data_IF_558528972168
#
_entry.id   IF_558528972168
#
_cell.length_a   1.000
_cell.length_b   1.000
_cell.length_c   1.000
_cell.angle_alpha   90.00
_cell.angle_beta   90.00
_cell.angle_gamma   90.00
#
_symmetry.space_group_name_H-M   'P 1'
#
loop_
_entity.id
_entity.type
_entity.pdbx_description
1 polymer ?
#
# COMPACT_ATOMS: atom_id res chain seq x y z
N UNK A 1 22.43 -15.81 -21.49
CA UNK A 1 21.62 -17.02 -21.01
C UNK A 1 20.24 -17.01 -21.41
N UNK A 2 19.96 -17.10 -22.65
CA UNK A 2 18.39 -17.19 -22.86
C UNK A 2 17.90 -17.85 -21.46
N UNK A 3 16.21 -17.78 -21.31
CA UNK A 3 15.66 -18.54 -20.09
C UNK A 3 15.42 -19.93 -20.39
N UNK A 4 15.68 -20.27 -21.81
CA UNK A 4 15.91 -21.45 -21.51
C UNK A 4 16.93 -22.48 -21.04
N UNK A 5 17.82 -21.33 -20.77
CA UNK A 5 19.50 -22.10 -20.08
C UNK A 5 18.91 -22.17 -18.75
N UNK A 6 17.52 -22.30 -18.30
CA UNK A 6 16.91 -22.80 -16.78
C UNK A 6 15.72 -23.82 -16.97
N UNK A 7 16.09 -24.85 -17.67
CA UNK A 7 14.99 -25.42 -17.83
C UNK A 7 13.92 -26.09 -16.53
N UNK A 8 15.04 -26.09 -15.17
CA UNK A 8 14.16 -26.74 -14.23
C UNK A 8 12.81 -25.58 -13.64
N UNK A 9 13.45 -24.47 -13.82
CA UNK A 9 12.84 -23.34 -13.21
C UNK A 9 11.58 -22.92 -14.65
N UNK A 10 12.15 -23.08 -16.17
CA UNK A 10 10.99 -22.80 -16.88
C UNK A 10 9.91 -23.53 -17.00
N UNK A 11 10.56 -24.51 -16.53
CA UNK A 11 9.19 -26.08 -16.84
C UNK A 11 8.22 -25.96 -15.85
N UNK A 12 8.64 -25.33 -14.60
CA UNK A 12 7.59 -25.40 -13.41
C UNK A 12 6.85 -24.46 -13.66
N UNK A 13 7.07 -23.50 -14.90
CA UNK A 13 5.78 -22.48 -14.96
C UNK A 13 4.97 -22.75 -15.63
N UNK A 14 4.03 -21.65 -15.44
CA UNK A 14 2.36 -21.53 -15.95
C UNK A 14 2.89 -20.80 -17.75
N UNK A 15 3.10 -20.88 -18.75
CA UNK A 15 2.78 -20.57 -20.41
C UNK A 15 3.11 -18.82 -19.61
N UNK A 16 2.19 -18.13 -18.98
CA UNK A 16 2.27 -16.66 -18.96
C UNK A 16 3.09 -16.24 -17.79
N UNK A 17 3.61 -16.94 -16.86
CA UNK A 17 4.90 -16.86 -16.10
C UNK A 17 6.08 -17.61 -16.75
N UNK A 18 5.88 -18.06 -18.11
CA UNK A 18 7.47 -18.52 -18.66
C UNK A 18 7.64 -17.33 -19.52
N UNK A 19 6.64 -16.63 -20.00
CA UNK A 19 6.76 -15.79 -20.60
C UNK A 19 7.47 -14.01 -20.04
N UNK A 20 6.45 -14.22 -18.92
CA UNK A 20 7.33 -13.00 -18.28
C UNK A 20 8.45 -13.22 -17.12
N UNK A 21 8.91 -14.18 -17.07
CA UNK A 21 10.20 -14.66 -17.10
C UNK A 21 11.19 -14.55 -17.82
N UNK A 22 11.01 -15.00 -19.36
CA UNK A 22 11.92 -14.93 -20.34
C UNK A 22 12.21 -13.53 -20.92
N UNK A 23 10.75 -12.84 -20.50
CA UNK A 23 11.37 -10.83 -20.61
C UNK A 23 12.01 -10.52 -19.80
N UNK A 24 12.08 -11.20 -18.65
CA UNK A 24 12.67 -10.46 -17.78
C UNK A 24 14.40 -10.64 -17.54
N UNK A 25 13.99 -11.90 -17.90
CA UNK A 25 15.66 -12.43 -17.99
C UNK A 25 16.38 -11.66 -19.07
N UNK A 26 16.03 -11.63 -20.34
CA UNK A 26 16.13 -10.37 -21.38
C UNK A 26 16.83 -9.16 -20.79
N UNK A 27 15.41 -8.59 -20.69
CA UNK A 27 15.99 -7.49 -20.33
C UNK A 27 17.03 -7.00 -18.85
N UNK A 28 17.09 -7.70 -18.42
CA UNK A 28 18.36 -7.70 -17.41
C UNK A 28 19.33 -7.82 -18.28
N UNK A 29 19.82 -9.05 -18.57
CA UNK A 29 21.20 -9.32 -19.82
C UNK A 29 21.19 -8.45 -21.06
N UNK A 30 20.26 -7.86 -21.18
CA UNK A 30 20.53 -6.12 -22.27
C UNK A 30 20.81 -5.50 -21.60
N UNK A 31 20.21 -4.89 -20.12
CA UNK A 31 20.93 -3.94 -19.43
C UNK A 31 22.50 -4.39 -18.80
N UNK A 32 23.00 -5.66 -18.52
CA UNK A 32 24.46 -5.87 -18.31
C UNK A 32 25.11 -5.61 -19.58
N UNK A 33 25.01 -5.96 -20.79
CA UNK A 33 25.46 -5.95 -22.05
C UNK A 33 25.61 -4.53 -22.68
N UNK A 34 24.73 -3.68 -21.96
CA UNK A 34 24.51 -2.22 -22.36
C UNK A 34 25.37 -1.40 -21.40
N UNK A 35 25.86 -2.23 -20.27
CA UNK A 35 26.52 -1.84 -18.77
C UNK A 35 25.54 -0.25 -18.23
N UNK A 36 24.06 -0.41 -18.63
CA UNK A 36 23.21 0.92 -17.98
C UNK A 36 22.11 0.14 -18.25
N UNK A 37 21.08 0.73 -17.11
CA UNK A 37 19.92 0.11 -17.02
C UNK A 37 18.44 0.84 -16.61
N UNK A 38 17.62 1.36 -17.21
CA UNK A 38 16.78 2.47 -16.36
C UNK A 38 16.06 1.63 -14.90
N UNK A 39 16.16 2.52 -14.00
CA UNK A 39 15.91 1.53 -12.64
C UNK A 39 14.27 1.43 -12.22
N UNK A 40 13.38 1.73 -13.32
CA UNK A 40 12.09 1.02 -13.50
C UNK A 40 11.81 -0.32 -13.72
N UNK A 41 12.62 -0.59 -15.14
CA UNK A 41 13.19 -2.03 -15.95
C UNK A 41 13.65 -2.85 -14.72
N UNK A 42 14.55 -2.54 -14.16
CA UNK A 42 15.46 -3.58 -13.67
C UNK A 42 14.17 -3.86 -12.17
N UNK A 43 13.34 -2.54 -11.47
CA UNK A 43 12.75 -3.51 -10.35
C UNK A 43 11.57 -4.21 -11.03
N UNK A 44 11.10 -3.45 -12.05
CA UNK A 44 9.91 -4.88 -12.56
C UNK A 44 10.71 -6.08 -13.09
N UNK A 45 11.74 -6.15 -13.77
CA UNK A 45 12.48 -7.83 -13.84
C UNK A 45 13.19 -8.14 -12.93
N UNK A 46 13.62 -7.74 -11.57
CA UNK A 46 13.94 -8.28 -10.21
C UNK A 46 12.40 -8.84 -9.64
N UNK A 47 11.26 -8.26 -9.64
CA UNK A 47 9.87 -8.60 -8.89
C UNK A 47 9.53 -9.75 -10.06
N UNK A 48 9.64 -9.59 -11.36
CA UNK A 48 9.39 -10.57 -11.86
C UNK A 48 9.86 -12.24 -12.08
N UNK A 49 11.06 -11.83 -11.49
CA UNK A 49 12.14 -13.59 -11.54
C UNK A 49 11.92 -13.69 -10.38
N UNK A 50 12.14 -13.24 -9.36
CA UNK A 50 11.66 -13.32 -7.74
C UNK A 50 10.45 -14.22 -7.76
N UNK A 51 9.16 -13.48 -8.36
CA UNK A 51 8.07 -14.49 -8.28
C UNK A 51 7.51 -15.92 -9.24
N UNK A 52 8.67 -15.66 -10.08
CA UNK A 52 8.67 -17.02 -10.85
C UNK A 52 9.50 -18.11 -10.36
N UNK A 53 11.03 -17.57 -9.49
CA UNK A 53 12.19 -18.56 -8.72
C UNK A 53 11.24 -19.03 -7.52
N UNK A 54 10.44 -18.22 -6.71
CA UNK A 54 9.54 -18.29 -5.68
C UNK A 54 8.68 -19.27 -6.15
N UNK A 55 7.45 -19.52 -7.25
CA UNK A 55 6.65 -20.16 -7.32
C UNK A 55 7.00 -21.75 -7.52
N UNK A 56 8.07 -21.72 -8.83
CA UNK A 56 8.92 -22.84 -9.21
C UNK A 56 9.91 -23.25 -7.76
N UNK A 57 9.75 -22.57 -6.75
CA UNK A 57 10.51 -23.59 -5.63
C UNK A 57 9.49 -23.62 -4.31
N UNK A 58 8.32 -23.47 -4.74
CA UNK A 58 7.04 -23.63 -4.21
C UNK A 58 6.31 -25.00 -4.92
N UNK A 59 6.48 -25.49 -5.24
CA UNK A 59 5.73 -26.30 -6.65
C UNK A 59 6.94 -27.65 -6.80
N UNK A 60 8.09 -27.71 -6.75
CA UNK A 60 9.05 -28.42 -6.75
C UNK A 60 10.14 -28.98 -5.37
N UNK A 61 9.80 -27.66 -4.38
CA UNK A 61 10.42 -28.60 -3.52
C UNK A 61 9.53 -28.22 -1.85
N UNK A 62 8.95 -27.08 -1.97
CA UNK A 62 7.73 -27.23 -0.56
C UNK A 62 6.10 -28.22 -0.91
N UNK A 63 5.84 -27.88 -1.73
CA UNK A 63 4.51 -28.94 -1.85
C UNK A 63 4.75 -30.38 -1.83
N UNK A 64 5.53 -30.98 -2.81
CA UNK A 64 6.46 -32.24 -2.93
C UNK A 64 6.90 -32.55 -1.64
N UNK A 65 7.60 -32.35 -0.86
CA UNK A 65 8.64 -32.66 0.53
C UNK A 65 7.74 -32.23 1.83
N UNK A 66 8.08 -30.50 2.19
CA UNK A 66 7.83 -29.57 3.03
C UNK A 66 6.32 -29.89 3.44
N UNK A 67 5.81 -29.57 2.37
CA UNK A 67 3.82 -29.45 2.74
C UNK A 67 3.13 -30.53 2.65
N UNK A 68 3.81 -32.03 2.23
CA UNK A 68 3.14 -32.95 1.54
C UNK A 68 3.17 -34.33 3.16
N UNK A 69 2.38 -34.47 3.60
CA UNK A 69 1.68 -34.90 4.79
C UNK A 69 2.70 -36.51 4.72
N UNK A 70 2.27 -37.11 3.26
CA UNK A 70 2.57 -38.58 3.34
C UNK A 70 4.00 -38.53 3.36
N UNK A 71 4.94 -37.77 2.84
CA UNK A 71 6.26 -38.00 2.81
C UNK A 71 6.90 -37.21 3.71
N UNK A 72 6.71 -36.67 5.02
CA UNK A 72 6.62 -35.89 6.17
C UNK A 72 7.06 -36.99 7.08
N UNK A 73 5.55 -38.47 6.74
CA UNK A 73 6.18 -39.56 7.55
C UNK A 73 6.76 -40.38 7.00
N UNK A 74 6.96 -40.64 6.11
CA UNK A 74 7.64 -41.48 5.85
C UNK A 74 9.42 -41.15 5.89
N UNK A 75 9.53 -39.81 5.85
CA UNK A 75 11.13 -38.97 6.18
C UNK A 75 11.55 -39.71 7.52
N UNK A 76 13.33 -39.54 7.36
CA UNK A 76 13.78 -39.99 8.64
C UNK A 76 13.52 -38.83 9.88
N UNK A 77 13.71 -39.20 10.79
CA UNK A 77 13.78 -37.85 11.90
C UNK A 77 14.42 -36.68 11.66
N UNK A 78 15.84 -36.47 11.63
CA UNK A 78 16.83 -35.83 11.33
C UNK A 78 16.74 -35.30 9.43
N UNK A 79 16.20 -35.82 8.67
CA UNK A 79 15.31 -34.63 7.22
C UNK A 79 14.23 -34.21 7.57
N UNK A 80 13.31 -35.05 8.86
CA UNK A 80 11.84 -34.36 9.31
C UNK A 80 12.09 -32.77 9.37
N UNK A 81 13.10 -32.62 10.85
CA UNK A 81 13.50 -31.92 11.02
C UNK A 81 14.15 -30.60 10.99
N UNK A 82 15.20 -30.47 9.55
CA UNK A 82 15.47 -29.89 8.49
C UNK A 82 14.91 -29.59 7.77
N UNK A 83 13.75 -30.48 7.01
CA UNK A 83 12.34 -29.82 6.44
C UNK A 83 11.40 -28.81 6.98
N UNK A 84 11.12 -28.95 8.43
CA UNK A 84 10.85 -27.93 8.93
C UNK A 84 11.27 -26.47 9.15
N UNK A 85 12.68 -26.40 9.26
CA UNK A 85 13.46 -25.29 9.25
C UNK A 85 13.52 -24.70 7.95
N UNK A 86 13.06 -25.26 6.60
CA UNK A 86 13.25 -24.40 5.06
C UNK A 86 11.54 -23.75 4.97
N UNK A 87 11.56 -22.95 5.54
CA UNK A 87 10.46 -21.71 5.92
C UNK A 87 10.49 -21.05 5.05
N UNK A 88 11.95 -20.30 4.25
CA UNK A 88 12.00 -19.14 3.51
C UNK A 88 11.57 -19.61 1.61
N UNK A 89 11.85 -18.51 1.05
CA UNK A 89 11.85 -18.74 -0.47
C UNK A 89 12.96 -17.89 -0.49
N UNK A 90 14.02 -18.99 -1.84
CA UNK A 90 14.68 -17.93 -2.67
C UNK A 90 14.65 -16.54 -3.03
N UNK A 91 15.96 -15.43 -2.33
CA UNK A 91 15.75 -14.11 -2.35
C UNK A 91 17.20 -14.18 -2.32
N UNK A 92 17.48 -12.86 -3.42
CA UNK A 92 19.17 -12.67 -3.15
C UNK A 92 20.04 -12.56 -2.17
N UNK A 93 19.37 -12.28 -0.66
CA UNK A 93 20.53 -11.77 0.39
C UNK A 93 20.28 -13.24 1.13
N UNK A 94 19.28 -14.24 0.69
CA UNK A 94 19.12 -16.15 1.71
C UNK A 94 19.53 -16.99 0.65
N UNK A 95 20.01 -16.56 -0.35
CA UNK A 95 20.45 -17.34 -1.10
C UNK A 95 21.86 -19.13 -0.91
N UNK A 96 22.81 -17.90 0.04
CA UNK A 96 23.88 -18.81 0.86
C UNK A 96 23.60 -19.50 1.78
N UNK A 97 22.38 -19.34 2.67
CA UNK A 97 21.50 -19.81 3.48
C UNK A 97 20.86 -20.97 3.38
N UNK A 98 20.00 -21.24 2.13
CA UNK A 98 19.34 -21.78 1.53
C UNK A 98 20.06 -23.26 0.80
N UNK A 99 21.39 -22.61 0.28
CA UNK A 99 22.45 -23.72 -0.24
C UNK A 99 22.80 -24.40 0.62
N UNK A 100 23.20 -23.84 1.94
CA UNK A 100 23.41 -24.58 3.09
C UNK A 100 22.31 -25.77 4.04
N UNK A 101 21.27 -25.21 3.57
CA UNK A 101 19.85 -25.81 4.33
C UNK A 101 20.21 -27.02 3.14
N UNK A 102 19.81 -26.86 1.86
CA UNK A 102 19.64 -28.19 1.05
C UNK A 102 21.20 -28.97 0.98
N UNK A 103 22.48 -28.60 1.52
CA UNK A 103 23.09 -29.42 1.92
C UNK A 103 23.14 -30.03 2.54
N UNK A 104 22.62 -29.70 3.96
CA UNK A 104 22.20 -30.53 5.06
C UNK A 104 21.64 -31.47 4.96
N UNK A 105 20.69 -31.72 3.83
CA UNK A 105 19.59 -32.44 3.80
C UNK A 105 20.40 -33.67 2.87
N UNK A 106 21.37 -33.79 2.45
CA UNK A 106 22.55 -34.39 2.22
C UNK A 106 21.86 -35.00 0.52
N UNK A 107 21.20 -36.75 0.11
CA UNK A 107 21.62 -37.34 -0.64
C UNK A 107 19.85 -37.89 -1.07
N UNK A 108 19.02 -37.05 0.26
CA UNK A 108 17.65 -37.03 -0.06
C UNK A 108 17.08 -36.39 -1.11
N UNK A 109 15.41 -37.15 -1.37
CA UNK A 109 14.58 -36.16 -2.70
C UNK A 109 14.40 -35.39 -2.80
N UNK A 110 14.31 -34.51 -1.21
CA UNK A 110 14.06 -32.88 -1.05
C UNK A 110 15.50 -32.42 -1.27
N UNK A 111 16.37 -32.91 -0.74
CA UNK A 111 17.92 -32.05 -0.82
C UNK A 111 18.28 -32.15 -2.22
N UNK A 112 18.16 -33.56 -3.09
CA UNK A 112 18.30 -32.98 -4.52
C UNK A 112 17.32 -31.74 -5.37
N UNK A 113 16.48 -32.03 -5.05
CA UNK A 113 15.69 -31.38 -5.44
C UNK A 113 16.02 -29.49 -5.33
N UNK A 114 16.13 -29.87 -4.14
CA UNK A 114 16.49 -28.16 -3.84
C UNK A 114 18.34 -27.58 -4.47
N UNK A 115 18.97 -28.78 -4.69
CA UNK A 115 20.17 -28.31 -4.94
C UNK A 115 20.04 -28.15 -6.38
N UNK A 116 19.30 -28.90 -7.21
CA UNK A 116 19.43 -28.63 -8.68
C UNK A 116 18.15 -27.23 -8.85
N UNK A 117 17.28 -26.67 -8.03
CA UNK A 117 16.67 -25.66 -8.45
C UNK A 117 18.08 -24.28 -8.15
N UNK A 118 18.65 -24.75 -6.59
CA UNK A 118 19.63 -23.56 -6.43
C UNK A 118 20.79 -23.89 -7.26
N UNK A 119 21.46 -24.44 -7.97
CA UNK A 119 21.97 -24.48 -9.87
C UNK A 119 21.30 -23.29 -10.84
N UNK A 120 20.26 -23.11 -10.58
CA UNK A 120 19.72 -22.35 -11.54
C UNK A 120 19.42 -21.24 -10.78
N UNK A 121 18.99 -21.02 -9.79
CA UNK A 121 18.56 -19.76 -9.07
C UNK A 121 20.34 -18.79 -9.00
N UNK A 122 21.05 -19.57 -8.80
CA UNK A 122 22.01 -18.46 -8.08
C UNK A 122 22.71 -17.60 -9.05
N UNK A 123 23.13 -18.24 -10.65
CA UNK A 123 23.46 -16.98 -11.57
C UNK A 123 22.02 -16.59 -12.05
N UNK A 124 20.90 -16.36 -11.79
CA UNK A 124 19.87 -15.44 -12.28
C UNK A 124 19.91 -14.39 -11.03
N UNK A 125 20.38 -15.07 -10.00
CA UNK A 125 20.40 -13.54 -8.66
C UNK A 125 21.70 -12.91 -9.15
N UNK A 126 23.22 -13.63 -8.98
CA UNK A 126 23.93 -12.60 -9.83
C UNK A 126 23.73 -11.85 -10.86
N UNK A 127 22.88 -11.83 -11.90
CA UNK A 127 22.68 -11.15 -12.83
C UNK A 127 21.52 -9.52 -11.83
N UNK A 128 20.73 -10.10 -10.91
CA UNK A 128 20.22 -9.03 -10.61
C UNK A 128 20.82 -8.34 -9.77
N UNK A 129 21.84 -8.85 -8.89
CA UNK A 129 23.13 -7.74 -7.90
C UNK A 129 23.79 -7.23 -9.37
N UNK A 130 24.47 -7.65 -10.34
CA UNK A 130 24.72 -6.81 -11.04
C UNK A 130 23.54 -5.52 -12.00
N UNK A 131 22.52 -6.01 -12.12
CA UNK A 131 21.35 -4.86 -12.66
C UNK A 131 21.27 -4.39 -11.67
N UNK A 132 21.41 -4.21 -10.31
CA UNK A 132 21.11 -3.48 -9.35
C UNK A 132 22.53 -2.05 -9.40
N UNK A 133 23.51 -2.57 -9.42
CA UNK A 133 24.80 -1.27 -9.52
C UNK A 133 24.63 -0.97 -10.95
N UNK A 134 24.19 -1.55 -12.48
CA UNK A 134 23.89 -0.64 -13.20
C UNK A 134 22.58 0.05 -13.16
N UNK A 135 21.89 0.01 -12.50
CA UNK A 135 20.45 0.95 -12.41
C UNK A 135 20.45 2.32 -12.27
N UNK A 136 20.27 3.03 -13.56
CA UNK A 136 20.16 4.68 -13.27
C UNK A 136 18.74 4.83 -12.99
N UNK A 137 18.90 5.37 -11.69
CA UNK A 137 17.62 6.57 -11.79
C UNK A 137 17.44 7.64 -12.91
N UNK A 138 16.05 7.43 -13.71
CA UNK A 138 16.42 8.70 -14.50
C UNK A 138 16.77 9.75 -14.19
N UNK A 139 17.56 10.36 -14.60
CA UNK A 139 17.84 11.75 -15.02
C UNK A 139 16.60 12.28 -15.50
N UNK A 140 16.36 13.56 -15.25
CA UNK A 140 15.39 14.30 -16.26
C UNK A 140 15.83 14.51 -17.54
N UNK A 141 14.96 13.65 -18.61
CA UNK A 141 15.24 14.32 -19.56
C UNK A 141 14.52 15.35 -20.17
N UNK A 142 14.62 15.89 -21.46
CA UNK A 142 14.02 17.14 -21.21
C UNK A 142 12.36 16.61 -22.21
N UNK A 143 11.16 16.66 -22.19
CA UNK A 143 10.21 16.22 -22.71
C UNK A 143 9.60 16.15 -23.80
N UNK A 144 9.36 15.93 -24.92
CA UNK A 144 8.41 15.95 -26.22
C UNK A 144 7.34 15.59 -25.76
N UNK A 145 6.20 16.37 -26.42
CA UNK A 145 4.92 15.85 -26.31
C UNK A 145 3.82 15.04 -26.68
N UNK A 146 2.91 15.06 -25.54
CA UNK A 146 1.64 14.41 -26.02
C UNK A 146 0.78 14.26 -25.20
N UNK A 147 -0.21 15.20 -25.23
CA UNK A 147 -1.83 15.46 -24.20
C UNK A 147 -2.13 14.27 -23.23
N UNK A 148 -1.93 15.06 -22.23
CA UNK A 148 -2.98 15.55 -21.21
C UNK A 148 -2.39 16.19 -20.07
N UNK A 149 -1.58 17.41 -19.90
CA UNK A 149 -1.24 18.28 -19.13
C UNK A 149 -1.86 18.04 -17.93
N UNK A 150 -1.53 16.99 -17.33
CA UNK A 150 -1.49 17.17 -15.57
C UNK A 150 -0.66 18.33 -15.24
N UNK A 151 -1.15 19.79 -15.49
CA UNK A 151 -0.63 20.66 -14.32
C UNK A 151 0.14 20.76 -13.36
N UNK A 152 1.62 20.71 -13.54
CA UNK A 152 2.53 20.35 -12.51
C UNK A 152 2.61 21.80 -11.92
N UNK A 153 2.63 22.26 -10.43
CA UNK A 153 2.58 23.40 -10.18
C UNK A 153 4.03 23.94 -9.84
N UNK A 154 4.39 25.01 -9.70
CA UNK A 154 5.49 25.76 -8.78
C UNK A 154 5.55 25.56 -7.37
N UNK A 155 7.02 25.17 -7.24
CA UNK A 155 7.79 25.12 -5.81
C UNK A 155 7.79 26.41 -4.15
N UNK A 156 7.11 26.24 -3.50
CA UNK A 156 6.82 27.04 -2.27
C UNK A 156 8.04 28.46 -2.31
N UNK A 157 7.57 29.34 -1.49
CA UNK A 157 7.73 30.78 -0.76
C UNK A 157 7.06 30.26 0.85
N UNK A 158 8.43 29.85 1.52
CA UNK A 158 8.33 29.75 2.83
C UNK A 158 7.14 29.85 3.96
N UNK A 159 7.15 31.26 3.97
CA UNK A 159 6.47 32.34 5.17
C UNK A 159 4.55 32.00 5.21
N UNK A 160 4.23 31.82 4.19
CA UNK A 160 2.57 31.68 3.81
C UNK A 160 2.42 30.39 3.87
N UNK A 161 3.22 28.89 3.50
CA UNK A 161 3.55 27.87 3.50
C UNK A 161 3.43 27.41 5.17
N UNK A 162 4.06 28.25 6.30
CA UNK A 162 3.67 27.95 7.28
C UNK A 162 2.24 28.44 8.23
N UNK A 163 1.91 29.42 7.57
CA UNK A 163 0.72 30.02 7.95
C UNK A 163 -0.63 29.15 7.87
N UNK A 164 -0.86 28.42 6.40
CA UNK A 164 -1.49 27.60 5.93
C UNK A 164 -1.44 26.01 6.73
N UNK A 165 0.13 25.47 6.56
CA UNK A 165 0.11 24.51 7.75
C UNK A 165 -0.52 24.44 9.07
N UNK A 166 -0.30 25.91 9.61
CA UNK A 166 -0.57 25.55 11.03
C UNK A 166 -2.41 25.76 11.25
N UNK A 167 -3.21 26.21 10.30
CA UNK A 167 -4.49 26.70 10.13
C UNK A 167 -4.84 25.02 10.24
N UNK A 168 -4.62 24.11 8.82
CA UNK A 168 -4.87 22.86 8.42
C UNK A 168 -4.13 22.10 10.02
N UNK A 169 -3.30 22.32 10.94
CA UNK A 169 -3.21 21.47 11.87
C UNK A 169 -3.97 22.16 13.14
N UNK A 170 -4.25 23.06 12.93
CA UNK A 170 -5.17 23.26 14.04
C UNK A 170 -6.74 22.34 13.62
N UNK A 171 -7.24 22.32 12.42
CA UNK A 171 -8.25 21.82 11.90
C UNK A 171 -8.15 20.52 12.41
N UNK A 172 -7.08 19.80 11.98
CA UNK A 172 -7.08 18.27 12.13
C UNK A 172 -6.83 17.88 13.80
N UNK A 173 -6.03 18.91 14.32
CA UNK A 173 -5.73 18.97 16.11
C UNK A 173 -7.49 18.61 16.61
N UNK A 174 -8.15 19.16 16.21
CA UNK A 174 -10.00 19.36 16.78
C UNK A 174 -10.67 17.99 16.38
N UNK A 175 -10.07 17.48 15.22
CA UNK A 175 -10.99 16.38 14.83
C UNK A 175 -9.98 15.05 15.14
N UNK A 176 -8.98 15.19 15.54
CA UNK A 176 -8.37 13.42 16.01
C UNK A 176 -8.99 13.13 16.34
N UNK A 177 -9.32 13.36 17.85
CA UNK A 177 -10.05 12.39 19.28
C UNK A 177 -11.40 11.99 18.51
N UNK A 178 -12.51 12.66 17.61
CA UNK A 178 -13.62 12.69 17.16
C UNK A 178 -13.32 11.27 16.11
N UNK A 179 -12.25 11.37 15.42
CA UNK A 179 -12.09 10.24 14.14
C UNK A 179 -11.53 8.87 15.32
N UNK A 180 -10.61 9.44 15.85
CA UNK A 180 -10.16 7.71 16.76
C UNK A 180 -11.12 6.87 17.15
N UNK A 181 -11.73 8.12 18.06
CA UNK A 181 -13.39 7.24 18.48
C UNK A 181 -14.70 6.73 17.70
N UNK A 182 -14.76 6.98 16.30
CA UNK A 182 -15.39 6.63 15.92
C UNK A 182 -14.85 5.50 15.03
N UNK A 183 -13.38 5.37 14.82
CA UNK A 183 -13.07 4.05 14.03
C UNK A 183 -12.94 3.04 14.95
N UNK A 184 -12.17 3.47 16.43
CA UNK A 184 -12.74 2.06 17.62
C UNK A 184 -14.12 2.28 17.59
N UNK A 185 -15.25 2.54 18.08
CA UNK A 185 -16.37 2.45 17.94
C UNK A 185 -16.75 1.88 16.72
N UNK A 186 -16.19 1.62 15.72
CA UNK A 186 -16.54 1.13 14.30
C UNK A 186 -15.91 -0.54 14.27
N UNK A 187 -14.43 -0.57 14.32
CA UNK A 187 -13.61 -1.87 14.87
C UNK A 187 -14.37 -2.95 15.73
N UNK A 188 -14.60 -2.42 17.11
CA UNK A 188 -15.47 -3.00 18.00
C UNK A 188 -16.57 -3.33 18.14
N UNK A 189 -17.67 -2.69 17.00
CA UNK A 189 -18.86 -3.14 16.25
C UNK A 189 -18.34 -4.39 15.28
N UNK A 190 -17.38 -4.07 14.52
CA UNK A 190 -16.92 -5.54 13.89
C UNK A 190 -16.93 -6.71 14.44
N UNK A 191 -15.59 -6.71 15.58
CA UNK A 191 -15.42 -8.08 16.22
C UNK A 191 -16.58 -8.20 17.21
N UNK A 192 -17.52 -7.59 17.51
CA UNK A 192 -18.46 -7.95 18.11
C UNK A 192 -19.81 -8.73 17.18
N UNK A 193 -19.92 -7.99 15.78
CA UNK A 193 -21.03 -8.88 15.04
C UNK A 193 -20.11 -10.31 14.63
N UNK A 194 -18.95 -10.27 14.51
CA UNK A 194 -18.20 -11.26 14.46
C UNK A 194 -18.35 -12.80 15.37
N UNK A 195 -17.87 -12.57 16.65
CA UNK A 195 -18.41 -12.99 17.77
C UNK A 195 -19.51 -13.70 18.13
N UNK A 196 -20.71 -12.83 18.18
CA UNK A 196 -22.62 -12.96 17.68
C UNK A 196 -22.58 -13.92 16.38
N UNK A 197 -21.60 -13.76 15.46
CA UNK A 197 -21.94 -14.92 14.31
C UNK A 197 -21.26 -16.29 14.80
N UNK A 198 -20.54 -16.28 15.43
CA UNK A 198 -19.52 -17.22 16.09
C UNK A 198 -20.87 -17.83 16.93
N UNK A 199 -21.42 -17.71 17.94
CA UNK A 199 -22.20 -18.06 19.05
C UNK A 199 -23.38 -18.52 18.25
N UNK A 200 -24.02 -17.86 17.22
CA UNK A 200 -25.20 -17.89 16.40
C UNK A 200 -24.87 -19.45 15.51
N UNK A 201 -23.56 -19.62 14.96
CA UNK A 201 -22.97 -20.50 14.22
C UNK A 201 -22.98 -21.93 15.23
N UNK A 202 -22.70 -21.62 16.26
CA UNK A 202 -22.42 -23.07 17.76
C UNK A 202 -23.56 -23.12 17.71
N UNK A 203 -24.76 -22.48 18.09
CA UNK A 203 -26.07 -22.78 18.18
C UNK A 203 -27.03 -23.74 17.20
N UNK A 204 -26.85 -23.33 16.00
CA UNK A 204 -26.97 -23.34 14.69
C UNK A 204 -26.85 -24.85 14.28
N UNK A 205 -25.85 -25.66 14.68
CA UNK A 205 -24.77 -26.50 14.18
C UNK A 205 -25.51 -28.07 15.74
N UNK A 206 -26.55 -28.53 15.26
CA UNK A 206 -26.73 -29.98 15.72
C UNK A 206 -26.50 -31.12 15.51
N UNK A 207 -25.66 -30.96 14.30
CA UNK A 207 -25.24 -32.27 13.39
C UNK A 207 -24.22 -32.55 14.01
N UNK A 208 -24.03 -34.05 13.91
CA UNK A 208 -22.40 -34.90 14.07
C UNK A 208 -21.41 -34.07 13.58
N UNK A 209 -21.28 -33.28 12.80
CA UNK A 209 -20.08 -32.23 11.24
C UNK A 209 -19.82 -31.07 12.18
N UNK A 210 -18.78 -31.04 12.37
CA UNK A 210 -18.35 -29.71 12.91
C UNK A 210 -18.23 -28.39 11.57
N UNK A 211 -19.08 -27.83 11.33
CA UNK A 211 -18.90 -27.11 10.44
C UNK A 211 -17.95 -26.07 10.77
N UNK A 212 -16.98 -25.50 9.84
CA UNK A 212 -15.50 -24.82 10.20
C UNK A 212 -16.01 -23.18 10.42
N UNK A 213 -16.54 -22.30 12.00
CA UNK A 213 -15.82 -21.02 11.53
C UNK A 213 -15.07 -20.48 12.03
N UNK A 214 -14.24 -19.63 11.05
CA UNK A 214 -12.69 -19.05 11.80
C UNK A 214 -12.81 -18.08 10.93
N UNK A 215 -11.89 -16.94 11.18
CA UNK A 215 -11.93 -15.75 10.53
C UNK A 215 -11.81 -15.23 9.20
N UNK A 216 -10.57 -16.45 9.10
CA UNK A 216 -10.47 -16.49 7.30
C UNK A 216 -11.71 -16.85 6.22
N UNK A 217 -12.42 -18.23 6.89
CA UNK A 217 -13.60 -18.64 6.44
C UNK A 217 -14.71 -17.01 6.74
N UNK A 218 -14.92 -16.56 7.31
CA UNK A 218 -15.81 -15.41 7.64
C UNK A 218 -15.49 -14.51 6.87
N UNK A 219 -13.78 -13.97 6.83
CA UNK A 219 -13.85 -12.66 5.90
C UNK A 219 -13.70 -13.23 4.09
N UNK A 220 -13.58 -14.14 4.10
CA UNK A 220 -13.55 -14.91 2.75
C UNK A 220 -15.48 -14.76 2.30
N UNK A 221 -15.96 -15.24 2.94
CA UNK A 221 -17.95 -14.67 2.13
C UNK A 221 -17.74 -13.80 2.66
N UNK A 222 -17.41 -12.65 3.69
CA UNK A 222 -17.46 -11.69 3.47
C UNK A 222 -17.37 -10.53 2.29
N UNK A 223 -15.96 -11.11 1.76
CA UNK A 223 -15.27 -10.82 0.62
C UNK A 223 -15.28 -11.34 -0.87
N UNK A 224 -16.64 -11.80 -0.71
CA UNK A 224 -17.00 -12.60 -1.82
C UNK A 224 -15.97 -13.68 -2.69
N UNK A 225 -15.45 -13.89 -1.83
CA UNK A 225 -14.50 -15.33 -2.27
C UNK A 225 -13.12 -15.09 -2.16
N UNK A 226 -12.86 -13.78 -1.82
CA UNK A 226 -11.27 -13.42 -1.39
C UNK A 226 -11.37 -13.16 0.16
N UNK A 227 -10.80 -13.59 1.04
CA UNK A 227 -10.59 -13.06 2.60
C UNK A 227 -10.07 -11.84 2.40
N UNK A 228 -11.26 -10.01 2.46
CA UNK A 228 -11.13 -9.13 3.51
C UNK A 228 -10.00 -9.35 4.01
N UNK A 229 -8.79 -8.77 3.50
CA UNK A 229 -7.04 -8.45 4.76
C UNK A 229 -7.61 -7.40 5.54
N UNK A 230 -8.26 -6.65 5.72
CA UNK A 230 -8.66 -5.35 6.65
C UNK A 230 -9.55 -5.80 7.49
N UNK A 231 -10.05 -6.80 7.46
CA UNK A 231 -11.30 -7.59 8.22
C UNK A 231 -10.47 -8.73 8.80
N UNK A 232 -9.55 -9.24 8.38
CA UNK A 232 -8.60 -10.05 8.70
C UNK A 232 -7.61 -9.67 10.05
N UNK A 233 -7.26 -8.86 9.16
CA UNK A 233 -6.36 -7.71 10.45
C UNK A 233 -6.99 -7.41 11.64
N UNK A 234 -7.87 -6.73 11.45
CA UNK A 234 -8.45 -6.13 12.51
C UNK A 234 -9.27 -7.17 13.42
N UNK A 235 -9.78 -8.17 13.23
CA UNK A 235 -9.92 -9.35 13.71
C UNK A 235 -8.80 -10.42 14.81
N UNK A 236 -8.09 -10.94 13.81
CA UNK A 236 -6.78 -11.22 14.59
C UNK A 236 -6.10 -10.63 15.70
N UNK A 237 -6.09 -8.97 15.22
CA UNK A 237 -5.12 -8.59 16.16
C UNK A 237 -6.13 -8.24 17.71
N UNK A 238 -7.47 -8.67 17.47
CA UNK A 238 -8.78 -7.98 19.05
C UNK A 238 -8.70 -8.88 19.18
N UNK A 239 -8.77 -10.70 19.00
CA UNK A 239 -9.34 -11.93 19.57
C UNK A 239 -7.78 -12.90 19.83
N UNK A 240 -8.29 -13.39 20.99
CA UNK A 240 -7.71 -14.62 21.05
C UNK A 240 -8.39 -16.12 20.53
N UNK A 241 -7.54 -17.07 19.79
CA UNK A 241 -8.31 -18.03 19.73
C UNK A 241 -7.56 -19.09 20.30
N UNK A 242 -8.50 -20.25 20.45
CA UNK A 242 -8.66 -21.82 21.58
C UNK A 242 -8.98 -22.63 20.43
N UNK A 243 -8.30 -23.62 20.79
CA UNK A 243 -9.05 -24.72 20.23
C UNK A 243 -9.89 -25.87 20.79
N UNK A 244 -11.22 -26.01 20.54
CA UNK A 244 -12.07 -26.95 21.17
C UNK A 244 -11.24 -28.10 21.18
N UNK A 245 -12.14 -29.78 22.01
CA UNK A 245 -11.65 -30.81 21.65
C UNK A 245 -12.22 -31.46 20.71
N UNK A 246 -12.26 -30.95 19.73
CA UNK A 246 -12.92 -31.31 18.22
C UNK A 246 -12.45 -30.36 16.84
N UNK A 247 -11.45 -29.80 17.52
CA UNK A 247 -10.61 -29.00 16.75
C UNK A 247 -10.97 -27.91 16.07
N UNK A 248 -11.93 -27.79 16.70
CA UNK A 248 -13.33 -26.23 16.50
C UNK A 248 -12.33 -24.85 16.89
N UNK A 249 -12.38 -23.84 16.12
CA UNK A 249 -12.24 -22.55 16.76
C UNK A 249 -12.76 -21.98 17.55
N UNK A 250 -12.53 -21.12 18.83
CA UNK A 250 -13.01 -20.76 19.48
C UNK A 250 -12.10 -19.02 19.72
N UNK A 251 -12.83 -18.00 19.26
CA UNK A 251 -12.63 -16.61 19.46
C UNK A 251 -13.05 -16.32 20.73
N UNK A 252 -11.86 -15.20 21.33
CA UNK A 252 -12.60 -14.31 22.64
C UNK A 252 -12.08 -13.28 22.45
N UNK A 253 -12.71 -11.89 23.11
CA UNK A 253 -11.72 -10.53 23.18
C UNK A 253 -10.43 -11.08 23.86
N UNK A 254 -9.08 -10.35 23.33
CA UNK A 254 -8.14 -10.37 24.24
C UNK A 254 -8.14 -9.43 25.63
N UNK A 255 -7.39 -10.22 26.71
CA UNK A 255 -7.48 -9.04 27.35
C UNK A 255 -6.93 -8.14 27.01
N UNK A 256 -6.17 -7.23 26.71
CA UNK A 256 -6.48 -5.74 26.33
C UNK A 256 -7.16 -5.90 24.40
N UNK A 257 -7.68 -6.47 24.25
CA UNK A 257 -8.25 -6.18 22.88
C UNK A 257 -8.54 -4.93 22.54
N UNK A 258 -9.88 -4.67 23.40
CA UNK A 258 -10.24 -3.14 23.45
C UNK A 258 -9.37 -2.48 23.13
N UNK A 259 -8.23 -2.17 24.30
CA UNK A 259 -7.34 -1.22 23.99
C UNK A 259 -6.18 -1.35 22.94
N UNK A 260 -6.45 -2.37 22.49
CA UNK A 260 -5.17 -2.98 20.96
C UNK A 260 -6.38 -1.23 19.91
N UNK A 261 -7.17 -1.96 19.73
CA UNK A 261 -8.31 -1.23 18.77
C UNK A 261 -7.72 0.38 18.87
N UNK A 262 -8.72 0.64 20.17
CA UNK A 262 -8.44 1.89 20.40
C UNK A 262 -6.90 2.28 20.10
N UNK A 263 -5.78 1.84 20.32
CA UNK A 263 -4.31 2.51 19.75
C UNK A 263 -4.39 2.22 18.39
N UNK A 264 -4.62 1.25 17.72
CA UNK A 264 -4.61 0.90 16.08
C UNK A 264 -5.53 2.46 15.59
N UNK A 265 -6.84 2.63 15.92
CA UNK A 265 -7.68 3.13 15.60
C UNK A 265 -7.18 4.89 15.61
N UNK A 266 -5.76 5.30 16.67
CA UNK A 266 -5.70 6.17 17.11
C UNK A 266 -4.58 6.72 15.68
N UNK A 267 -3.74 5.91 15.56
CA UNK A 267 -2.93 5.71 14.55
C UNK A 267 -3.28 6.03 13.60
N UNK A 268 -4.61 5.37 13.15
CA UNK A 268 -5.09 5.87 11.90
C UNK A 268 -5.92 7.01 11.79
N UNK A 269 -6.28 7.38 13.14
CA UNK A 269 -6.33 9.09 12.69
C UNK A 269 -5.36 9.96 12.21
N UNK A 270 -4.41 9.58 12.91
CA UNK A 270 -3.23 10.32 12.97
C UNK A 270 -2.45 10.38 10.79
N UNK A 271 -3.02 9.07 10.52
CA UNK A 271 -2.47 9.10 9.05
C UNK A 271 -3.84 9.69 8.28
N UNK A 272 -5.36 9.75 8.60
CA UNK A 272 -6.24 10.63 8.01
C UNK A 272 -5.94 12.36 7.90
N UNK A 273 -5.21 12.58 9.30
CA UNK A 273 -4.98 13.80 9.67
C UNK A 273 -3.47 14.17 8.59
N UNK A 274 -2.76 13.77 8.91
CA UNK A 274 -1.43 14.29 7.93
C UNK A 274 -2.09 13.68 6.58
N UNK A 275 -2.79 12.93 6.08
CA UNK A 275 -2.93 13.11 4.25
C UNK A 275 -3.76 14.00 4.39
N UNK A 276 -4.31 14.54 5.13
CA UNK A 276 -5.72 15.81 4.99
C UNK A 276 -4.73 17.27 4.46
N UNK A 277 -3.67 16.98 5.38
CA UNK A 277 -2.68 18.78 5.56
C UNK A 277 -1.89 18.29 3.81
N UNK A 278 -1.72 17.22 4.02
CA UNK A 278 -0.30 17.57 2.90
C UNK A 278 -1.00 16.91 0.95
N UNK A 279 -2.51 16.91 1.59
CA UNK A 279 -3.10 16.84 0.17
C UNK A 279 -3.86 18.24 -0.19
N UNK A 280 -4.00 18.88 0.57
CA UNK A 280 -4.67 20.15 1.02
C UNK A 280 -3.59 21.04 0.50
N UNK A 281 -2.27 20.92 0.68
CA UNK A 281 -0.85 21.87 1.15
C UNK A 281 -0.97 21.75 -0.54
N UNK A 282 -0.57 20.52 -1.21
CA UNK A 282 -0.25 20.02 -2.54
C UNK A 282 -1.26 21.59 -3.60
N UNK A 283 -2.09 21.08 -3.21
CA UNK A 283 -2.83 22.14 -3.97
C UNK A 283 -3.25 23.87 -3.55
N UNK A 284 -3.16 24.24 -2.39
CA UNK A 284 -2.96 25.60 -2.05
C UNK A 284 -1.87 26.12 -2.41
N UNK A 285 -0.68 25.90 -2.37
CA UNK A 285 0.55 26.11 -2.41
C UNK A 285 0.87 26.74 -3.33
N UNK A 286 0.55 26.13 -4.97
CA UNK A 286 1.14 26.81 -5.60
C UNK A 286 0.23 27.89 -6.14
N UNK A 287 -0.98 28.18 -6.49
CA UNK A 287 -1.91 29.36 -5.87
C UNK A 287 -1.15 30.56 -5.31
N UNK A 288 -0.79 30.34 -4.30
CA UNK A 288 -0.42 31.04 -3.41
C UNK A 288 0.72 31.44 -3.65
N UNK A 289 1.95 30.73 -3.75
CA UNK A 289 3.00 31.45 -4.06
C UNK A 289 3.37 31.92 -5.45
N UNK A 290 2.65 31.63 -6.73
CA UNK A 290 2.68 31.99 -7.97
C UNK A 290 2.15 33.46 -7.82
N UNK A 291 1.44 33.13 -7.48
CA UNK A 291 0.91 35.35 -6.78
C UNK A 291 1.76 35.64 -6.09
N UNK A 292 2.23 35.01 -5.22
CA UNK A 292 3.65 35.82 -4.70
C UNK A 292 3.18 36.76 -3.71
N UNK A 293 1.83 37.56 -3.33
CA UNK A 293 1.31 38.78 -2.71
C UNK A 293 0.47 37.90 -1.61
N UNK A 294 0.69 37.19 -0.67
CA UNK A 294 0.15 36.69 0.18
C UNK A 294 -0.24 37.38 1.15
N UNK A 295 -1.41 38.01 2.48
CA UNK A 295 -1.38 38.64 3.14
C UNK A 295 -1.86 37.88 3.93
N UNK A 296 -3.33 37.18 4.30
CA UNK A 296 -3.97 36.32 5.12
C UNK A 296 -4.50 35.35 4.87
N UNK A 297 -4.83 34.22 5.46
CA UNK A 297 -5.78 33.55 5.95
C UNK A 297 -6.74 33.12 7.17
N UNK A 298 -7.86 32.91 7.33
CA UNK A 298 -8.92 32.89 8.21
C UNK A 298 -9.68 31.42 7.55
N UNK A 299 -9.90 30.64 8.56
CA UNK A 299 -11.37 29.64 9.22
C UNK A 299 -12.25 30.10 9.03
N UNK A 300 -13.05 30.08 8.11
CA UNK A 300 -14.40 30.52 7.87
C UNK A 300 -15.57 29.85 8.40
N UNK A 301 -15.23 28.30 8.13
CA UNK A 301 -15.81 27.40 9.00
C UNK A 301 -15.24 26.02 8.82
N UNK A 302 -15.94 25.58 9.87
CA UNK A 302 -15.39 24.33 9.90
C UNK A 302 -16.57 23.13 10.66
N UNK A 303 -16.50 21.98 9.59
CA UNK A 303 -17.34 21.00 10.50
C UNK A 303 -16.39 19.79 10.41
N UNK A 304 -16.23 19.18 12.12
CA UNK A 304 -15.44 17.94 12.44
C UNK A 304 -16.91 17.37 13.09
N UNK A 305 -16.89 16.05 12.12
CA UNK A 305 -17.75 14.95 12.66
C UNK A 305 -16.71 13.32 12.68
N UNK A 306 -17.41 12.59 13.57
CA UNK A 306 -16.59 11.45 13.45
C UNK A 306 -16.44 10.27 12.46
N UNK A 307 -16.76 10.66 11.19
CA UNK A 307 -17.09 10.20 9.96
C UNK A 307 -16.59 11.31 8.82
N UNK A 308 -16.38 12.25 8.87
CA UNK A 308 -15.99 13.95 8.17
C UNK A 308 -15.42 14.76 9.04
N UNK A 309 -14.21 15.13 8.29
CA UNK A 309 -13.50 16.84 8.31
C UNK A 309 -13.35 17.97 7.31
N UNK A 310 -13.94 18.73 7.14
CA UNK A 310 -14.24 20.07 6.61
C UNK A 310 -13.82 21.29 7.45
N UNK A 311 -12.70 21.80 6.17
CA UNK A 311 -12.66 23.02 6.37
C UNK A 311 -12.71 24.27 5.48
N UNK A 312 -13.29 25.28 5.59
CA UNK A 312 -14.00 26.62 5.10
C UNK A 312 -12.63 27.72 5.29
N UNK A 313 -11.31 27.46 4.35
CA UNK A 313 -10.55 28.60 4.34
C UNK A 313 -10.86 29.96 3.77
N UNK A 314 -10.87 31.16 4.31
CA UNK A 314 -10.55 32.19 2.97
C UNK A 314 -9.18 32.93 2.95
N UNK A 315 -9.11 32.37 1.91
CA UNK A 315 -7.60 33.75 1.49
C UNK A 315 -7.60 34.56 0.87
N UNK A 316 -6.56 36.05 1.17
CA UNK A 316 -6.35 37.04 1.55
C UNK A 316 -5.12 37.69 0.70
N UNK A 317 -5.04 38.43 -0.38
CA UNK A 317 -3.83 38.84 -1.38
C UNK A 317 -4.11 40.24 -0.74
N UNK A 318 -2.74 40.79 -0.79
CA UNK A 318 -2.14 42.30 -0.81
C UNK A 318 -2.86 43.24 -1.51
N UNK A 319 -3.56 43.10 -2.86
CA UNK A 319 -3.89 43.55 -4.01
C UNK A 319 -5.88 43.92 -3.48
N UNK A 320 -5.82 43.31 -2.50
CA UNK A 320 -7.35 42.59 -2.47
C UNK A 320 -8.04 41.70 -3.23
N UNK A 321 -7.52 40.57 -3.89
CA UNK A 321 -7.71 39.57 -4.28
C UNK A 321 -8.07 38.61 -3.26
N UNK A 322 -9.11 37.34 -3.61
CA UNK A 322 -9.33 36.51 -2.68
C UNK A 322 -9.63 35.79 -2.89
N UNK A 323 -9.95 34.41 -2.30
CA UNK A 323 -11.09 33.15 -2.70
C UNK A 323 -11.27 32.43 -1.28
N UNK A 324 -11.91 31.44 -1.28
CA UNK A 324 -12.61 30.33 -0.69
C UNK A 324 -12.38 29.08 -1.12
N UNK A 325 -11.13 28.40 0.29
CA UNK A 325 -11.06 26.85 -0.08
C UNK A 325 -11.70 26.50 0.52
N UNK A 326 -12.61 25.35 -0.04
CA UNK A 326 -13.29 24.44 0.89
C UNK A 326 -13.09 22.92 0.71
N UNK A 327 -12.41 22.40 1.78
CA UNK A 327 -11.77 21.08 1.60
C UNK A 327 -12.60 20.08 2.65
N UNK A 328 -13.00 18.89 2.62
CA UNK A 328 -13.02 18.21 3.24
C UNK A 328 -12.58 16.21 3.08
N UNK A 329 -12.91 15.89 4.31
CA UNK A 329 -12.49 14.19 3.94
C UNK A 329 -13.45 13.51 3.55
N UNK A 330 -13.25 12.53 2.32
CA UNK A 330 -14.80 11.52 2.29
C UNK A 330 -13.81 10.29 2.17
N UNK A 331 -14.73 9.19 2.50
CA UNK A 331 -14.43 7.94 2.52
C UNK A 331 -14.98 7.68 0.75
N UNK A 332 -13.90 7.16 0.02
CA UNK A 332 -14.47 6.12 -1.65
C UNK A 332 -13.90 5.23 -1.08
N UNK A 333 -14.41 4.28 -2.25
CA UNK A 333 -14.15 3.17 -2.72
C UNK A 333 -13.51 2.65 -3.65
N UNK A 334 -12.38 1.86 -3.70
CA UNK A 334 -11.75 1.28 -5.58
C UNK A 334 -12.59 1.04 -6.23
N UNK A 335 -12.28 0.52 -7.37
CA UNK A 335 -12.84 -0.11 -8.28
C UNK A 335 -13.01 -1.46 -7.83
N UNK A 336 -11.77 -2.22 -6.71
CA UNK A 336 -12.06 -3.35 -6.60
C UNK A 336 -12.53 -3.53 -5.43
N UNK A 337 -13.06 -2.32 -4.51
CA UNK A 337 -14.18 -2.25 -3.37
C UNK A 337 -13.23 -1.97 -1.98
N UNK A 338 -11.68 -1.22 -2.38
CA UNK A 338 -10.91 -1.32 -1.27
C UNK A 338 -11.35 0.27 -0.88
N UNK A 339 -11.79 0.67 0.41
CA UNK A 339 -12.02 1.63 1.04
C UNK A 339 -10.68 2.47 0.99
N UNK A 340 -10.74 3.80 0.43
CA UNK A 340 -9.70 4.82 0.85
C UNK A 340 -10.30 6.31 1.51
N UNK A 341 -9.39 7.29 1.50
CA UNK A 341 -10.07 8.49 2.23
C UNK A 341 -9.74 9.36 0.65
N UNK A 342 -10.73 10.24 0.17
CA UNK A 342 -10.05 11.57 -0.59
C UNK A 342 -10.40 12.51 0.12
N UNK A 343 -9.50 13.81 -0.15
CA UNK A 343 -9.34 15.10 -0.14
C UNK A 343 -10.79 16.17 -1.25
N UNK A 344 -10.89 15.97 -1.26
CA UNK A 344 -11.56 16.99 -2.45
C UNK A 344 -11.34 18.00 -1.66
N UNK A 345 -10.75 19.22 -2.47
CA UNK A 345 -10.53 20.47 -2.15
C UNK A 345 -11.44 21.59 -3.46
N UNK A 346 -11.92 22.52 -3.23
CA UNK A 346 -12.76 22.91 -4.31
C UNK A 346 -12.86 24.66 -3.87
N UNK A 347 -12.57 25.28 -4.74
CA UNK A 347 -12.25 27.26 -4.69
C UNK A 347 -13.81 27.58 -5.07
N UNK A 348 -14.21 28.64 -4.30
CA UNK A 348 -15.15 29.32 -4.15
C UNK A 348 -15.02 31.01 -4.08
N UNK A 349 -16.50 32.13 -4.25
CA UNK A 349 -15.95 33.15 -3.92
C UNK A 349 -14.48 33.86 -4.31
N UNK A 350 -14.28 33.49 -5.65
CA UNK A 350 -12.73 33.57 -6.40
C UNK A 350 -13.14 34.96 -6.96
N UNK A 351 -12.24 36.05 -6.30
CA UNK A 351 -11.80 37.58 -6.73
C UNK A 351 -10.92 37.89 -6.82
N UNK A 352 -10.13 38.55 -7.99
CA UNK A 352 -9.13 39.59 -8.55
C UNK A 352 -9.10 40.44 -8.36
N UNK A 353 -7.79 41.27 -8.16
CA UNK A 353 -7.17 42.66 -7.58
C UNK A 353 -7.93 43.71 -7.95
N UNK A 354 -8.64 43.54 -9.73
CA UNK A 354 -9.95 44.93 -9.91
C UNK A 354 -11.23 44.21 -9.79
N UNK A 355 -11.18 43.58 -8.69
CA UNK A 355 -12.96 42.74 -8.33
C UNK A 355 -13.48 42.15 -9.00
N UNK A 356 -12.78 41.64 -9.83
CA UNK A 356 -13.32 41.16 -10.98
C UNK A 356 -13.89 39.52 -10.62
N UNK A 357 -14.59 39.02 -10.68
CA UNK A 357 -15.00 37.43 -9.92
C UNK A 357 -14.88 36.19 -11.16
N UNK A 358 -14.13 35.19 -10.33
CA UNK A 358 -14.05 33.93 -11.11
C UNK A 358 -15.41 32.86 -10.75
N UNK A 359 -16.03 32.95 -11.53
CA UNK A 359 -17.40 31.84 -10.86
C UNK A 359 -16.66 29.98 -11.40
N UNK A 360 -16.76 29.33 -10.73
CA UNK A 360 -16.72 27.80 -10.38
C UNK A 360 -15.60 27.46 -10.98
N UNK A 361 -13.82 28.04 -10.46
CA UNK A 361 -12.78 27.61 -10.64
C UNK A 361 -12.28 26.20 -10.65
N UNK A 362 -11.61 25.74 -11.45
CA UNK A 362 -11.11 25.03 -11.81
C UNK A 362 -10.20 24.82 -11.09
N UNK A 363 -8.64 23.77 -10.95
CA UNK A 363 -7.59 23.74 -10.57
C UNK A 363 -6.66 24.65 -11.19
N UNK A 364 -6.94 23.91 -12.40
CA UNK A 364 -6.10 24.58 -13.37
C UNK A 364 -5.91 26.16 -13.89
N UNK A 365 -7.89 26.45 -13.85
CA UNK A 365 -8.36 28.18 -13.64
C UNK A 365 -7.73 28.72 -12.86
N UNK A 366 -7.64 28.38 -11.32
CA UNK A 366 -7.46 29.01 -10.07
C UNK A 366 -5.35 29.57 -10.68
N UNK A 367 -4.83 28.39 -11.09
CA UNK A 367 -3.18 28.33 -11.22
C UNK A 367 -2.85 29.42 -12.42
N UNK A 368 -3.78 29.18 -13.78
CA UNK A 368 -3.86 29.86 -14.68
C UNK A 368 -4.32 31.85 -14.55
N UNK A 369 -4.96 32.09 -13.99
CA UNK A 369 -5.65 33.06 -13.91
C UNK A 369 -6.16 33.82 -12.48
N UNK A 370 -6.29 33.56 -11.98
CA UNK A 370 -5.96 34.08 -10.64
C UNK A 370 -4.60 33.91 -9.93
N UNK A 371 -3.72 32.72 -10.32
CA UNK A 371 -2.50 33.00 -9.60
C UNK A 371 -1.44 34.05 -10.62
N UNK A 372 -1.86 34.01 -11.88
CA UNK A 372 -0.90 34.48 -12.49
C UNK A 372 -1.28 36.28 -12.71
N UNK A 373 -2.92 36.55 -12.21
CA UNK A 373 -2.93 38.25 -12.12
C UNK A 373 -2.52 38.63 -10.90
N UNK A 374 -1.07 39.64 -10.97
CA UNK A 374 -0.98 40.58 -10.46
C UNK A 374 -0.29 41.62 -11.46
N UNK A 375 -1.42 42.99 -11.04
CA UNK A 375 -1.14 43.65 -12.25
C UNK A 375 0.02 43.97 -11.20
N UNK A 376 1.08 44.31 -12.77
CA UNK A 376 2.41 45.33 -12.41
C UNK A 376 1.55 46.57 -11.80
N UNK A 377 2.25 46.91 -10.81
CA UNK A 377 2.04 48.69 -10.05
C UNK A 377 3.06 49.47 -10.92
N UNK A 378 2.68 50.62 -12.48
CA UNK A 378 3.70 51.37 -12.67
C UNK A 378 4.60 51.92 -11.64
N UNK A 379 5.77 51.31 -11.71
CA UNK A 379 6.75 52.07 -10.83
C UNK A 379 6.56 53.30 -11.18
N UNK A 380 6.65 54.47 -10.18
CA UNK A 380 6.30 56.17 -10.59
C UNK A 380 8.30 56.36 -11.44
#
# INVERSE_FOLDING_TARGET
MPASDYPIIFNALTLRKQQQFAEAISALEAGRDAGTMPNAVYLRSKQSISRCTEYAWSELTRKPYSWNRDYIKSASEEERAKLYDIAAYPQVNNITKLGRQAEGLGDTQAGLAMRSIMEEVRPIFEIIRTGKDIAVKKVPAPVPPTAVERYQAPTASGTAMAAILLELTEITRAARAGIASALSRQHEKTVDTFLARQHAHQQSTKTDRPVRFDIFSYAKHLGQGKADAQLMDRLTVALDQSVGSKGEKHYTWKAEGQKIVAQRSAKEADLICQSYIEKNMAKLAPIIEERGDYASMKIIGRNVDPGSMTGHLRLLFKDGARFDARSQAVMSFSVYGTPFMRYPLTFHNVQLGDGSLISRPSEKKMNEEFARCVEETPTP
#
